data_IF_658696878937
#
_entry.id   IF_658696878937
#
_cell.length_a   1.000
_cell.length_b   1.000
_cell.length_c   1.000
_cell.angle_alpha   90.00
_cell.angle_beta   90.00
_cell.angle_gamma   90.00
#
_symmetry.space_group_name_H-M   'P 1'
#
loop_
_entity.id
_entity.type
_entity.pdbx_description
1 polymer ?
#
# COMPACT_ATOMS: atom_id res chain seq x y z
N UNK A 1 -10.68 -4.32 -12.11
CA UNK A 1 -11.96 -5.27 -11.43
C UNK A 1 -11.22 -6.66 -11.69
N UNK A 2 -10.92 -7.14 -10.07
CA UNK A 2 -10.20 -8.41 -9.51
C UNK A 2 -11.08 -9.24 -9.78
N UNK A 3 -11.01 -10.63 -10.80
CA UNK A 3 -11.00 -11.45 -10.86
C UNK A 3 -11.53 -12.68 -9.60
N UNK A 4 -12.74 -12.40 -8.96
CA UNK A 4 -13.00 -13.36 -7.49
C UNK A 4 -13.64 -14.65 -8.46
N UNK A 5 -12.32 -15.59 -8.59
CA UNK A 5 -13.08 -16.74 -8.88
C UNK A 5 -12.20 -17.72 -8.48
N UNK A 6 -13.20 -18.16 -7.18
CA UNK A 6 -11.94 -19.63 -6.05
C UNK A 6 -12.67 -20.19 -7.09
N UNK A 7 -12.51 -20.93 -8.23
CA UNK A 7 -12.35 -21.98 -8.92
C UNK A 7 -12.02 -22.51 -10.46
N UNK A 8 -12.21 -20.96 -11.09
CA UNK A 8 -12.10 -20.77 -12.56
C UNK A 8 -11.16 -20.21 -13.09
N UNK A 9 -10.98 -18.80 -12.60
CA UNK A 9 -10.54 -17.74 -12.94
C UNK A 9 -8.88 -17.13 -12.29
N UNK A 10 -8.12 -18.15 -12.60
CA UNK A 10 -6.47 -17.62 -11.39
C UNK A 10 -7.08 -17.50 -10.30
N UNK A 11 -6.04 -18.40 -9.08
CA UNK A 11 -6.46 -17.70 -7.77
C UNK A 11 -5.87 -16.52 -7.45
N UNK A 12 -5.92 -15.23 -7.70
CA UNK A 12 -4.98 -14.02 -7.46
C UNK A 12 -5.99 -13.32 -6.39
N UNK A 13 -4.78 -13.22 -5.21
CA UNK A 13 -5.73 -12.58 -4.06
C UNK A 13 -4.57 -12.93 -2.91
N UNK A 14 -4.28 -12.08 -2.28
CA UNK A 14 -3.10 -11.79 -0.98
C UNK A 14 -3.16 -13.33 0.14
N UNK A 15 -4.38 -14.06 0.15
CA UNK A 15 -4.21 -15.20 0.61
C UNK A 15 -3.98 -16.48 -0.12
N UNK A 16 -3.78 -16.56 -1.28
CA UNK A 16 -3.47 -17.76 -2.49
C UNK A 16 -2.02 -16.75 -3.23
N UNK A 17 -1.73 -15.79 -3.22
CA UNK A 17 -0.05 -15.42 -3.36
C UNK A 17 0.97 -15.56 -2.35
N UNK A 18 0.47 -16.20 -1.13
CA UNK A 18 1.32 -16.47 -0.10
C UNK A 18 1.66 -17.55 0.10
N UNK A 19 2.49 -18.32 -0.55
CA UNK A 19 3.07 -19.44 -0.65
C UNK A 19 3.63 -20.33 1.02
N UNK A 20 4.16 -19.42 1.64
CA UNK A 20 4.27 -19.46 2.97
C UNK A 20 2.99 -20.08 4.05
N UNK A 21 2.08 -19.47 3.57
CA UNK A 21 0.76 -19.83 4.43
C UNK A 21 0.03 -21.20 4.13
N UNK A 22 0.12 -21.35 3.04
CA UNK A 22 -0.23 -22.92 2.26
C UNK A 22 1.13 -23.80 3.26
N UNK A 23 1.80 -24.05 3.35
CA UNK A 23 3.14 -24.28 3.51
C UNK A 23 2.70 -24.61 5.42
N UNK A 24 2.44 -23.56 5.95
CA UNK A 24 2.10 -23.86 7.13
C UNK A 24 0.70 -24.37 7.52
N UNK A 25 -0.23 -24.10 6.44
CA UNK A 25 -1.64 -24.91 6.82
C UNK A 25 -1.13 -26.52 6.77
N UNK A 26 -0.39 -26.74 5.60
CA UNK A 26 0.26 -28.33 5.39
C UNK A 26 0.78 -28.89 6.89
N UNK A 27 1.80 -27.81 7.17
CA UNK A 27 2.36 -28.39 8.64
C UNK A 27 1.05 -28.75 9.90
N UNK A 28 0.57 -27.82 9.86
CA UNK A 28 -0.63 -27.88 10.82
C UNK A 28 -1.64 -29.09 10.81
N UNK A 29 -1.97 -29.39 9.79
CA UNK A 29 -2.67 -30.34 8.85
C UNK A 29 -1.30 -31.65 9.22
N UNK A 30 -0.35 -31.61 9.00
CA UNK A 30 0.73 -32.77 9.76
C UNK A 30 0.65 -33.38 11.02
N UNK A 31 0.67 -32.07 11.33
CA UNK A 31 0.49 -32.36 13.65
C UNK A 31 -0.74 -32.45 14.15
N UNK A 32 -1.98 -32.49 13.29
CA UNK A 32 -3.08 -32.92 13.59
C UNK A 32 -3.31 -34.60 13.39
N UNK A 33 -2.61 -34.68 11.85
CA UNK A 33 -2.80 -36.20 11.64
C UNK A 33 -1.71 -36.91 12.86
N UNK A 34 -0.50 -36.50 12.82
CA UNK A 34 0.07 -36.92 13.73
C UNK A 34 -0.59 -37.47 15.07
N UNK A 35 -0.66 -36.31 15.72
CA UNK A 35 -1.77 -36.47 16.98
C UNK A 35 -2.81 -37.53 16.83
N UNK A 36 -3.82 -37.55 15.96
CA UNK A 36 -4.71 -38.36 15.61
C UNK A 36 -4.17 -40.08 15.58
N UNK A 37 -3.46 -40.24 14.87
CA UNK A 37 -2.74 -41.51 14.94
C UNK A 37 -1.86 -41.77 16.40
N UNK A 38 -1.32 -41.17 17.14
CA UNK A 38 -0.63 -41.40 18.21
C UNK A 38 -1.88 -41.50 19.21
N UNK A 39 -3.32 -40.94 19.32
CA UNK A 39 -4.31 -40.60 20.43
C UNK A 39 -4.77 -42.46 20.24
N UNK A 40 -5.48 -41.95 18.83
CA UNK A 40 -5.94 -43.65 18.20
C UNK A 40 -5.27 -44.22 18.34
N UNK A 41 -4.32 -45.07 18.26
CA UNK A 41 -2.99 -46.07 18.74
C UNK A 41 -2.78 -46.27 19.88
N UNK A 42 -3.02 -45.27 20.89
CA UNK A 42 -3.49 -45.23 21.87
C UNK A 42 -4.06 -45.60 22.92
N UNK A 43 -5.20 -45.52 22.50
CA UNK A 43 -6.59 -46.00 22.79
C UNK A 43 -7.22 -47.15 22.38
N UNK A 44 -6.49 -47.26 21.19
CA UNK A 44 -7.09 -48.77 21.01
C UNK A 44 -6.00 -50.11 21.44
N UNK A 45 -4.68 -49.73 21.62
CA UNK A 45 -3.68 -50.99 22.33
C UNK A 45 -3.80 -51.08 23.35
N UNK A 46 -3.89 -49.72 24.51
CA UNK A 46 -3.89 -49.86 26.20
C UNK A 46 -5.22 -50.35 26.88
N UNK A 47 -6.17 -50.91 25.52
CA UNK A 47 -7.00 -52.11 26.17
C UNK A 47 -7.99 -51.71 27.26
N UNK A 48 -8.22 -50.27 27.84
CA UNK A 48 -8.84 -49.95 28.45
C UNK A 48 -10.67 -49.91 28.14
N UNK A 49 -10.75 -50.37 26.98
CA UNK A 49 -11.72 -50.53 26.08
C UNK A 49 -11.73 -52.26 25.86
N UNK A 50 -11.27 -53.02 26.07
CA UNK A 50 -11.59 -54.67 25.59
C UNK A 50 -12.69 -55.20 26.40
N UNK A 51 -13.02 -54.31 28.15
CA UNK A 51 -14.38 -54.65 28.51
C UNK A 51 -15.54 -53.67 28.35
N UNK A 52 -15.10 -52.47 28.07
CA UNK A 52 -16.47 -52.03 27.82
C UNK A 52 -17.02 -51.96 26.57
N UNK A 53 -18.12 -53.08 25.91
CA UNK A 53 -18.81 -52.73 24.82
C UNK A 53 -19.07 -51.64 25.33
N UNK A 54 -19.42 -50.62 24.15
CA UNK A 54 -19.94 -49.26 24.42
C UNK A 54 -21.68 -49.41 24.24
N UNK A 55 -22.33 -50.20 24.97
CA UNK A 55 -23.65 -49.91 24.96
C UNK A 55 -23.99 -48.65 25.09
N UNK A 56 -25.29 -48.35 24.43
CA UNK A 56 -25.80 -46.65 24.01
C UNK A 56 -25.50 -46.05 25.45
N UNK A 57 -25.07 -46.27 26.53
CA UNK A 57 -24.92 -45.56 28.10
C UNK A 57 -23.93 -44.99 28.16
N UNK A 58 -22.73 -45.41 27.54
CA UNK A 58 -21.15 -44.46 28.01
C UNK A 58 -21.32 -43.29 27.07
N UNK A 59 -22.25 -42.36 26.82
CA UNK A 59 -21.92 -41.07 26.24
C UNK A 59 -21.40 -39.99 27.87
N UNK A 60 -21.55 -40.37 29.30
CA UNK A 60 -21.24 -39.80 30.06
C UNK A 60 -19.49 -40.06 30.25
N UNK A 61 -19.02 -40.80 29.88
CA UNK A 61 -17.40 -41.38 30.22
C UNK A 61 -17.12 -40.66 28.92
N UNK A 62 -17.49 -40.68 27.87
CA UNK A 62 -16.89 -39.97 26.63
C UNK A 62 -16.71 -38.20 27.05
N UNK A 63 -18.15 -37.96 27.70
CA UNK A 63 -18.53 -36.30 28.16
C UNK A 63 -17.42 -36.12 29.43
N UNK A 64 -16.97 -36.73 30.09
CA UNK A 64 -16.05 -36.75 31.04
C UNK A 64 -14.59 -36.66 30.81
N UNK A 65 -14.07 -37.08 29.57
CA UNK A 65 -12.42 -37.06 29.04
C UNK A 65 -12.92 -35.65 28.33
N UNK A 66 -14.26 -35.49 27.57
CA UNK A 66 -14.84 -33.96 27.35
C UNK A 66 -14.68 -32.87 28.38
N UNK A 67 -14.75 -33.00 29.43
CA UNK A 67 -14.33 -31.93 30.32
C UNK A 67 -12.99 -31.88 30.84
N UNK A 68 -12.19 -32.80 30.59
CA UNK A 68 -10.54 -32.21 30.82
C UNK A 68 -9.92 -31.82 29.75
N UNK A 69 -10.90 -32.02 28.31
CA UNK A 69 -10.31 -31.16 26.90
C UNK A 69 -10.87 -29.70 27.66
N UNK A 70 -12.09 -29.95 28.21
CA UNK A 70 -12.78 -28.74 28.40
C UNK A 70 -11.64 -27.16 28.77
N UNK A 71 -11.04 -27.78 29.65
CA UNK A 71 -10.19 -27.10 30.55
C UNK A 71 -9.21 -26.54 29.10
N UNK A 72 -8.36 -27.39 28.57
CA UNK A 72 -7.64 -27.09 27.04
C UNK A 72 -8.28 -26.29 26.65
N UNK A 73 -9.41 -26.54 26.14
CA UNK A 73 -10.36 -25.49 24.77
C UNK A 73 -11.01 -24.60 25.68
N UNK A 74 -11.25 -24.31 26.87
CA UNK A 74 -11.44 -23.14 27.62
C UNK A 74 -9.96 -21.77 27.14
N UNK A 75 -8.78 -22.60 27.45
CA UNK A 75 -7.51 -22.06 27.53
C UNK A 75 -7.35 -21.45 26.19
N UNK A 76 -7.38 -22.20 25.12
CA UNK A 76 -7.70 -22.10 23.49
C UNK A 76 -8.35 -20.93 23.49
N UNK A 77 -9.66 -21.11 23.52
CA UNK A 77 -10.68 -19.87 23.40
C UNK A 77 -10.23 -18.59 24.05
N UNK A 78 -9.43 -18.73 25.66
CA UNK A 78 -8.97 -17.21 26.00
C UNK A 78 -7.98 -16.86 24.90
N UNK A 79 -7.18 -17.63 24.51
CA UNK A 79 -6.13 -17.30 23.31
C UNK A 79 -6.75 -16.82 22.31
N UNK A 80 -7.61 -17.21 21.54
CA UNK A 80 -8.42 -16.94 20.18
C UNK A 80 -8.70 -15.42 20.78
N UNK A 81 -9.62 -15.24 21.98
CA UNK A 81 -9.61 -13.96 22.18
C UNK A 81 -9.23 -12.35 21.95
N UNK A 82 -7.49 -13.00 22.42
CA UNK A 82 -6.35 -12.41 23.23
C UNK A 82 -5.66 -12.27 21.80
N UNK A 83 -5.69 -13.29 20.92
CA UNK A 83 -4.58 -13.23 19.45
C UNK A 83 -5.74 -12.09 18.38
N UNK A 84 -6.93 -12.11 18.56
CA UNK A 84 -8.28 -11.05 17.88
C UNK A 84 -8.15 -9.82 18.47
N UNK A 85 -8.23 -9.81 19.79
CA UNK A 85 -7.66 -8.39 20.08
C UNK A 85 -6.53 -7.77 19.61
N UNK A 86 -5.73 -8.52 19.96
CA UNK A 86 -3.96 -8.19 19.94
C UNK A 86 -3.62 -7.45 18.35
N UNK A 87 -4.24 -8.37 17.45
CA UNK A 87 -3.73 -8.35 15.95
C UNK A 87 -5.01 -6.94 15.43
N UNK A 88 -6.12 -7.15 16.02
CA UNK A 88 -7.39 -6.51 15.16
C UNK A 88 -6.84 -5.06 15.85
N UNK A 89 -6.44 -4.95 16.83
CA UNK A 89 -5.69 -3.29 17.16
C UNK A 89 -4.47 -3.12 16.72
N UNK A 90 -3.58 -4.06 16.53
CA UNK A 90 -2.59 -3.85 15.26
C UNK A 90 -2.97 -3.31 13.89
N UNK A 91 -4.02 -4.10 13.41
CA UNK A 91 -4.21 -4.17 11.93
C UNK A 91 -4.80 -2.60 11.69
N UNK A 92 -5.57 -2.19 12.82
CA UNK A 92 -6.51 -1.04 12.96
C UNK A 92 -5.54 -0.15 12.88
N UNK A 93 -4.70 0.13 13.84
CA UNK A 93 -3.13 0.85 13.54
C UNK A 93 -2.41 1.01 12.51
N UNK A 94 -2.36 -0.17 11.90
CA UNK A 94 -1.57 0.08 10.51
C UNK A 94 -2.58 0.64 9.62
N UNK A 95 -3.20 0.11 9.38
CA UNK A 95 -4.59 1.08 7.87
C UNK A 95 -4.67 2.22 8.39
N UNK A 96 -4.66 3.00 9.85
CA UNK A 96 -4.62 3.91 10.11
C UNK A 96 -3.38 4.77 9.20
N UNK A 97 -1.79 4.26 9.30
CA UNK A 97 -0.85 4.57 9.15
C UNK A 97 -0.67 4.53 7.71
N UNK A 98 -1.43 3.30 7.16
CA UNK A 98 -1.39 3.60 5.37
C UNK A 98 -2.29 4.32 5.17
N UNK A 99 -3.21 4.76 5.33
CA UNK A 99 -4.28 5.94 5.08
C UNK A 99 -3.69 6.95 5.06
N UNK A 100 -2.45 7.62 6.41
CA UNK A 100 -2.66 8.91 6.40
C UNK A 100 -0.91 9.13 5.72
N UNK A 101 -0.56 7.90 5.01
CA UNK A 101 0.60 8.18 4.13
C UNK A 101 -0.11 8.04 2.42
N UNK A 102 -1.11 7.73 2.67
CA UNK A 102 -2.12 7.91 1.09
C UNK A 102 -2.57 9.15 1.23
N UNK A 103 -3.35 9.58 2.34
CA UNK A 103 -4.06 11.05 2.42
C UNK A 103 -3.83 12.37 2.54
N UNK A 104 -3.17 12.33 3.77
CA UNK A 104 -2.82 13.63 4.48
C UNK A 104 -0.91 13.80 4.19
N UNK A 105 0.02 12.91 3.70
CA UNK A 105 1.21 13.49 3.18
C UNK A 105 1.33 13.60 1.94
N UNK A 106 0.75 12.05 0.85
CA UNK A 106 0.93 12.12 -0.83
C UNK A 106 0.20 13.20 -1.46
N UNK A 107 -0.90 13.21 -0.62
CA UNK A 107 -1.77 14.25 -1.69
C UNK A 107 -1.78 15.29 -1.19
N UNK A 108 -1.29 16.24 -0.08
CA UNK A 108 -0.78 17.04 0.24
C UNK A 108 0.71 17.54 0.21
N UNK A 109 1.32 16.66 -0.69
CA UNK A 109 2.57 17.73 -1.58
C UNK A 109 1.92 17.57 -2.91
N UNK A 110 1.17 16.61 -3.87
CA UNK A 110 0.53 17.21 -5.02
C UNK A 110 -0.03 17.90 -4.39
N UNK A 111 -0.59 18.73 -3.87
CA UNK A 111 -1.36 20.19 -3.68
C UNK A 111 -0.44 21.13 -3.99
N UNK A 112 0.69 20.66 -2.96
CA UNK A 112 1.92 21.69 -2.86
C UNK A 112 2.66 22.14 -4.64
N UNK A 113 2.50 21.05 -5.29
CA UNK A 113 3.48 21.39 -6.40
C UNK A 113 2.30 21.62 -7.01
N UNK A 114 0.78 21.44 -7.28
CA UNK A 114 -0.27 22.17 -7.90
C UNK A 114 -0.27 23.76 -7.57
N UNK A 115 0.00 24.18 -6.02
CA UNK A 115 -0.34 25.33 -6.13
C UNK A 115 0.88 25.76 -6.51
N UNK A 116 2.38 25.77 -6.33
CA UNK A 116 2.88 26.52 -7.07
C UNK A 116 2.70 26.28 -8.39
N UNK A 117 2.55 25.21 -9.37
CA UNK A 117 2.16 25.43 -10.61
C UNK A 117 1.05 26.59 -10.75
N UNK A 118 -0.17 26.38 -10.12
CA UNK A 118 -1.14 27.72 -10.29
C UNK A 118 0.00 28.90 -9.91
N UNK A 119 0.48 29.00 -9.10
CA UNK A 119 0.80 30.62 -8.99
C UNK A 119 1.92 31.12 -10.15
N UNK A 120 2.61 29.94 -10.65
CA UNK A 120 3.17 30.43 -11.91
C UNK A 120 2.54 30.37 -13.07
N UNK A 121 1.43 30.36 -13.30
CA UNK A 121 0.37 30.66 -14.10
C UNK A 121 0.02 31.84 -14.32
N UNK A 122 -0.25 32.15 -12.61
CA UNK A 122 -0.83 33.77 -12.52
C UNK A 122 0.42 34.28 -13.21
N UNK A 123 1.59 34.13 -12.04
CA UNK A 123 2.74 35.31 -12.51
C UNK A 123 3.64 35.06 -13.81
N UNK A 124 2.96 34.07 -14.21
CA UNK A 124 3.68 33.89 -15.89
C UNK A 124 2.53 33.76 -16.81
N UNK A 125 1.85 35.01 -17.23
CA UNK A 125 0.07 34.54 -18.34
C UNK A 125 0.71 34.71 -19.30
N UNK A 126 1.85 34.84 -20.03
CA UNK A 126 2.45 35.59 -21.01
C UNK A 126 2.55 34.00 -22.15
N UNK A 127 2.11 34.03 -23.10
CA UNK A 127 2.90 32.68 -23.47
C UNK A 127 3.80 32.97 -24.55
N UNK A 128 5.25 33.22 -24.01
CA UNK A 128 6.40 33.66 -24.24
C UNK A 128 6.81 32.16 -24.03
N UNK A 129 8.24 32.07 -24.82
CA UNK A 129 8.66 30.92 -24.92
C UNK A 129 9.59 30.63 -23.90
N UNK A 130 10.14 31.27 -23.03
CA UNK A 130 10.54 31.97 -21.82
C UNK A 130 9.71 31.42 -20.39
N UNK A 131 8.49 32.11 -20.78
CA UNK A 131 7.53 32.02 -19.83
C UNK A 131 6.84 30.45 -19.48
N UNK A 132 6.54 29.68 -20.23
CA UNK A 132 6.26 28.34 -20.79
C UNK A 132 7.46 27.60 -20.27
N UNK A 133 9.02 27.96 -20.61
CA UNK A 133 10.46 27.16 -20.22
C UNK A 133 10.07 27.26 -18.40
N UNK A 134 9.99 27.99 -18.14
CA UNK A 134 10.18 28.48 -16.54
C UNK A 134 9.07 27.59 -15.84
N UNK A 135 7.82 27.76 -16.41
CA UNK A 135 6.60 26.69 -15.98
C UNK A 135 6.58 25.59 -16.22
N UNK A 136 7.18 25.02 -17.10
CA UNK A 136 7.51 23.08 -17.72
C UNK A 136 9.03 22.98 -16.61
N UNK A 137 9.55 23.75 -16.27
CA UNK A 137 10.36 23.80 -14.74
C UNK A 137 10.22 23.54 -13.76
N UNK A 138 9.66 24.04 -13.53
CA UNK A 138 8.97 23.83 -12.09
C UNK A 138 8.05 22.73 -11.55
N UNK A 139 7.18 22.86 -12.91
CA UNK A 139 6.47 21.27 -12.59
C UNK A 139 7.59 19.83 -12.70
N UNK A 140 8.41 20.21 -13.52
CA UNK A 140 9.24 19.12 -13.81
C UNK A 140 10.47 18.86 -12.50
N UNK A 141 10.41 19.64 -11.63
CA UNK A 141 11.21 19.93 -10.44
C UNK A 141 10.41 18.92 -9.44
N UNK A 142 8.78 19.21 -9.42
CA UNK A 142 7.77 18.91 -8.73
C UNK A 142 7.69 17.35 -9.00
N UNK A 143 7.50 16.70 -10.06
CA UNK A 143 7.54 15.30 -10.77
C UNK A 143 8.78 15.06 -10.41
N UNK A 144 9.55 15.40 -10.42
CA UNK A 144 11.04 14.76 -10.15
C UNK A 144 11.38 14.74 -8.52
N UNK A 145 11.09 15.64 -7.86
CA UNK A 145 11.26 15.56 -6.12
C UNK A 145 10.04 13.72 -5.97
N UNK A 146 9.04 14.15 -6.91
CA UNK A 146 7.82 12.85 -6.39
C UNK A 146 9.19 11.53 -6.86
N UNK A 147 9.59 11.15 -8.03
CA UNK A 147 10.31 10.57 -8.88
C UNK A 147 11.20 10.19 -7.69
N UNK A 148 11.68 11.01 -7.56
CA UNK A 148 12.82 10.82 -6.24
C UNK A 148 12.59 10.10 -5.04
N UNK A 149 11.71 10.38 -4.58
CA UNK A 149 10.83 10.09 -3.24
C UNK A 149 10.07 8.55 -3.87
N UNK A 150 9.73 7.88 -4.30
CA UNK A 150 9.26 7.41 -4.67
C UNK A 150 11.11 5.81 -4.77
N UNK A 151 11.83 6.56 -5.06
CA UNK A 151 13.18 5.44 -5.12
C UNK A 151 13.87 5.51 -3.42
N UNK A 152 13.53 6.94 -2.43
CA UNK A 152 14.19 7.23 -1.07
C UNK A 152 13.46 5.93 -0.50
N UNK A 153 11.98 6.22 -0.96
CA UNK A 153 10.74 4.53 -0.24
C UNK A 153 11.25 3.35 -0.34
N UNK A 154 11.94 3.05 -1.64
CA UNK A 154 12.39 1.52 -2.08
C UNK A 154 13.47 1.52 -1.25
N UNK A 155 14.06 2.26 -1.29
CA UNK A 155 15.29 2.17 -0.66
C UNK A 155 15.27 1.45 0.89
N UNK A 156 14.34 1.70 1.46
CA UNK A 156 14.36 1.37 2.90
C UNK A 156 14.08 -0.25 3.07
N UNK A 157 13.32 -0.75 1.66
CA UNK A 157 13.30 -1.83 1.85
C UNK A 157 14.64 -2.78 0.44
N UNK A 158 15.42 -2.10 0.68
CA UNK A 158 16.37 -2.75 -0.50
C UNK A 158 17.76 -2.53 0.25
N UNK A 159 17.46 -4.30 0.89
CA UNK A 159 18.69 -4.35 1.65
C UNK A 159 19.62 -5.57 0.86
N UNK A 160 19.43 -6.02 -0.32
CA UNK A 160 20.04 -6.53 -0.99
C UNK A 160 20.32 -5.79 -2.64
N UNK A 161 21.86 -6.04 -2.96
CA UNK A 161 22.15 -5.54 -4.22
C UNK A 161 21.67 -6.12 -5.61
N UNK A 162 20.62 -7.19 -5.23
CA UNK A 162 19.94 -7.03 -7.03
C UNK A 162 18.16 -6.33 -6.70
N UNK A 163 18.27 -6.47 -4.94
CA UNK A 163 16.61 -5.15 -4.99
C UNK A 163 17.13 -3.63 -5.41
N UNK A 164 18.22 -3.29 -5.17
CA UNK A 164 18.90 -1.69 -5.12
C UNK A 164 19.11 -1.85 -6.74
N UNK A 165 19.47 -3.10 -7.60
CA UNK A 165 19.39 -2.98 -9.36
C UNK A 165 18.58 -3.18 -9.65
N UNK A 166 17.47 -3.96 -9.59
CA UNK A 166 15.92 -3.72 -9.66
C UNK A 166 15.26 -2.88 -9.75
N UNK A 167 15.87 -1.89 -8.51
CA UNK A 167 14.76 -0.54 -8.46
C UNK A 167 15.60 1.12 -9.13
N UNK A 168 16.97 1.01 -9.84
CA UNK A 168 17.84 1.44 -9.99
C UNK A 168 17.97 2.57 -8.78
N UNK A 169 18.46 2.40 -7.88
CA UNK A 169 18.71 2.92 -6.43
C UNK A 169 19.63 4.28 -6.55
N UNK A 170 21.25 3.16 -6.95
CA UNK A 170 22.46 3.89 -7.35
C UNK A 170 22.52 4.06 -8.42
N UNK A 171 22.02 4.38 -9.61
CA UNK A 171 21.96 5.00 -10.58
C UNK A 171 20.46 5.99 -11.20
N UNK A 172 20.79 6.81 -11.63
CA UNK A 172 19.74 8.09 -12.05
C UNK A 172 19.20 8.40 -13.61
N UNK A 173 20.15 7.28 -14.45
CA UNK A 173 19.82 7.32 -15.89
C UNK A 173 18.97 7.48 -16.44
N UNK A 174 17.94 6.33 -16.22
CA UNK A 174 16.34 6.19 -16.50
C UNK A 174 15.56 7.60 -16.18
N UNK A 175 16.08 8.82 -14.92
CA UNK A 175 15.16 9.88 -15.31
C UNK A 175 16.06 10.86 -15.94
N UNK A 176 16.87 10.83 -16.21
CA UNK A 176 17.50 11.65 -17.30
C UNK A 176 17.22 10.92 -18.79
N UNK A 177 16.95 9.50 -19.12
CA UNK A 177 15.92 9.10 -20.37
C UNK A 177 14.64 9.34 -20.55
N UNK A 178 14.36 9.57 -19.40
CA UNK A 178 12.89 9.98 -18.98
C UNK A 178 12.42 11.66 -19.04
N UNK A 179 12.90 12.05 -19.17
CA UNK A 179 13.31 13.76 -19.39
C UNK A 179 12.93 14.80 -18.37
N UNK A 180 12.80 13.99 -16.80
CA UNK A 180 12.59 14.31 -15.52
C UNK A 180 13.52 14.97 -15.26
N UNK A 181 14.63 15.03 -15.56
CA UNK A 181 16.50 15.57 -15.15
C UNK A 181 17.59 15.73 -16.28
N UNK A 182 17.97 16.61 -15.65
CA UNK A 182 18.99 17.07 -16.89
C UNK A 182 20.56 16.47 -16.19
N UNK A 183 21.71 16.02 -17.10
CA UNK A 183 22.92 15.42 -16.79
C UNK A 183 23.38 16.02 -15.69
N UNK A 184 23.68 17.33 -15.92
CA UNK A 184 23.89 18.34 -14.69
C UNK A 184 23.53 17.89 -13.50
N UNK A 185 21.97 17.81 -13.15
CA UNK A 185 21.08 17.72 -12.04
C UNK A 185 21.23 16.02 -11.70
N UNK A 186 21.63 15.62 -12.57
CA UNK A 186 22.25 13.78 -12.09
C UNK A 186 23.53 13.84 -11.03
N UNK A 187 24.62 14.62 -11.87
CA UNK A 187 25.49 14.90 -11.05
C UNK A 187 25.44 15.44 -9.76
N UNK A 188 24.84 16.48 -9.32
CA UNK A 188 24.67 17.15 -8.57
C UNK A 188 23.80 16.19 -7.24
N UNK A 189 22.73 15.79 -7.86
CA UNK A 189 22.57 14.49 -7.06
C UNK A 189 22.75 13.45 -6.38
N UNK A 190 23.50 12.57 -7.04
CA UNK A 190 24.30 11.39 -6.62
C UNK A 190 24.85 12.23 -5.96
N UNK A 191 25.57 13.35 -5.30
CA UNK A 191 26.59 13.68 -4.35
C UNK A 191 25.64 13.70 -3.10
N UNK A 192 24.32 13.42 -2.97
CA UNK A 192 23.01 14.09 -2.06
C UNK A 192 22.36 13.49 -1.26
N UNK A 193 22.58 12.77 0.27
CA UNK A 193 21.75 11.52 0.78
C UNK A 193 20.28 11.65 0.62
N UNK A 194 19.78 13.15 0.49
CA UNK A 194 18.35 12.73 0.44
C UNK A 194 17.72 13.96 -0.79
N UNK A 195 17.83 12.98 -1.79
CA UNK A 195 17.79 13.99 -3.03
C UNK A 195 16.15 14.12 -3.58
N UNK A 196 15.55 13.66 -2.88
CA UNK A 196 13.79 13.87 -3.16
C UNK A 196 13.41 15.38 -2.09
N UNK A 197 14.18 15.56 -1.17
CA UNK A 197 14.18 16.98 -0.04
C UNK A 197 15.07 17.94 -1.21
N UNK A 198 16.11 17.86 -1.74
CA UNK A 198 16.84 18.75 -2.13
C UNK A 198 16.63 19.48 -3.61
N UNK A 199 15.73 18.61 -4.03
CA UNK A 199 14.94 19.34 -5.32
C UNK A 199 13.80 20.65 -4.81
N UNK A 200 13.69 20.91 -3.69
CA UNK A 200 12.38 21.71 -3.40
C UNK A 200 13.81 22.94 -2.65
N UNK A 201 14.89 22.44 -2.55
CA UNK A 201 15.57 23.86 -2.38
C UNK A 201 16.20 24.33 -3.77
N UNK A 202 16.33 23.30 -4.88
CA UNK A 202 16.06 24.55 -6.28
C UNK A 202 15.18 25.17 -6.44
N UNK A 203 13.77 24.36 -6.16
CA UNK A 203 12.42 25.15 -6.76
C UNK A 203 12.34 26.03 -6.04
N UNK A 204 12.54 26.37 -4.72
CA UNK A 204 13.06 27.70 -3.43
C UNK A 204 13.68 29.12 -4.39
N UNK A 205 15.27 28.27 -4.77
CA UNK A 205 16.24 29.54 -5.26
C UNK A 205 15.57 29.99 -6.28
N UNK A 206 14.90 28.84 -7.33
CA UNK A 206 14.06 29.29 -8.80
C UNK A 206 13.30 30.54 -8.15
N UNK A 207 12.66 30.32 -7.43
CA UNK A 207 11.23 31.18 -7.42
C UNK A 207 12.01 32.92 -6.86
N UNK A 208 13.54 32.98 -6.43
CA UNK A 208 13.99 33.65 -5.10
C UNK A 208 14.90 34.43 -6.61
N UNK A 209 15.02 33.83 -7.35
CA UNK A 209 16.09 34.25 -8.80
C UNK A 209 14.82 35.09 -9.73
N UNK A 210 13.55 34.55 -10.10
CA UNK A 210 12.31 35.68 -10.83
C UNK A 210 12.14 36.86 -9.75
N UNK A 211 12.54 36.61 -8.68
CA UNK A 211 12.01 37.59 -7.74
C UNK A 211 12.82 38.98 -8.01
N UNK A 212 14.42 38.07 -8.03
CA UNK A 212 15.65 39.22 -8.07
C UNK A 212 15.74 39.52 -9.51
N UNK A 213 15.44 38.90 -10.46
CA UNK A 213 15.09 39.09 -12.00
C UNK A 213 14.29 39.97 -12.17
N UNK A 214 13.02 40.88 -11.25
CA UNK A 214 12.25 41.55 -11.24
C UNK A 214 11.29 40.78 -12.01
N UNK A 215 11.31 39.48 -12.25
CA UNK A 215 10.17 38.93 -13.26
C UNK A 215 8.53 39.14 -12.63
N UNK A 216 9.20 38.84 -10.93
CA UNK A 216 7.37 38.97 -9.92
C UNK A 216 7.31 40.59 -9.85
N UNK A 217 5.87 40.62 -10.00
CA UNK A 217 5.09 42.17 -9.83
C UNK A 217 5.81 42.54 -8.14
N UNK A 218 5.83 41.79 -7.79
CA UNK A 218 5.60 42.07 -5.98
C UNK A 218 7.27 41.64 -5.71
N UNK A 219 8.19 42.25 -5.03
CA UNK A 219 9.38 41.70 -4.24
C UNK A 219 9.18 41.97 -2.88
N UNK A 220 8.12 41.64 -2.34
CA UNK A 220 8.16 42.12 -0.82
C UNK A 220 8.30 40.54 -0.17
N UNK A 221 9.02 41.02 0.65
CA UNK A 221 9.47 39.88 1.71
C UNK A 221 8.46 38.84 2.31
N UNK A 222 6.75 39.29 2.42
CA UNK A 222 5.98 38.52 2.60
C UNK A 222 5.54 37.27 1.24
N UNK A 223 5.53 37.76 -0.23
CA UNK A 223 5.74 36.46 -1.03
C UNK A 223 6.85 35.71 -0.73
N UNK A 224 8.31 36.18 -0.71
CA UNK A 224 9.13 35.50 -0.82
C UNK A 224 9.31 34.11 0.33
N UNK A 225 8.83 35.06 1.49
CA UNK A 225 8.14 33.83 2.65
C UNK A 225 7.33 32.90 2.63
N UNK A 226 5.86 33.57 2.17
CA UNK A 226 5.25 32.22 1.40
C UNK A 226 5.56 31.50 0.34
N UNK A 227 6.02 31.88 -0.27
CA UNK A 227 7.04 30.75 -1.52
C UNK A 227 8.32 29.78 -0.95
N UNK A 228 9.01 30.23 0.05
CA UNK A 228 9.62 29.01 0.88
C UNK A 228 9.49 28.85 1.74
N UNK A 229 7.99 29.51 2.22
CA UNK A 229 7.82 28.01 3.14
C UNK A 229 6.52 26.91 2.31
N UNK A 230 6.22 27.35 1.51
CA UNK A 230 5.34 25.86 1.12
C UNK A 230 6.47 25.17 0.17
N UNK A 231 7.60 25.45 -0.15
CA UNK A 231 9.08 24.15 -0.35
C UNK A 231 9.56 23.73 1.10
N UNK A 232 9.20 24.29 1.68
CA UNK A 232 9.63 23.66 3.39
C UNK A 232 8.80 22.85 3.93
N UNK A 233 7.35 23.40 3.37
CA UNK A 233 6.38 22.18 3.96
C UNK A 233 6.17 21.36 2.48
N UNK A 234 6.61 21.03 1.61
CA UNK A 234 6.77 20.10 0.76
C UNK A 234 8.08 18.84 0.97
N UNK A 235 9.40 20.03 1.22
CA UNK A 235 10.22 18.64 2.29
C UNK A 235 10.02 17.95 3.37
N UNK A 236 8.99 19.09 4.12
CA UNK A 236 8.67 18.22 5.58
C UNK A 236 7.54 16.97 5.53
N UNK A 237 6.38 17.03 4.60
CA UNK A 237 5.78 15.85 3.88
C UNK A 237 6.71 15.25 3.98
N UNK A 238 7.63 15.38 2.79
CA UNK A 238 8.84 13.87 2.30
C UNK A 238 9.02 12.84 3.60
N UNK A 239 9.91 14.11 4.08
CA UNK A 239 10.71 14.10 5.39
C UNK A 239 9.57 12.96 6.71
N UNK A 240 8.51 13.51 6.49
CA UNK A 240 7.17 13.02 7.36
C UNK A 240 6.65 11.33 6.80
N UNK A 241 6.90 11.22 5.96
CA UNK A 241 6.97 9.95 4.56
C UNK A 241 7.70 8.77 5.17
N UNK A 242 8.69 9.61 5.09
CA UNK A 242 10.44 8.89 4.89
C UNK A 242 10.27 7.88 6.12
N UNK A 243 10.24 9.14 7.23
CA UNK A 243 10.57 8.83 8.92
C UNK A 243 9.63 7.92 9.15
N UNK A 244 7.80 7.24 8.61
CA UNK A 244 6.94 6.76 8.49
C UNK A 244 7.50 5.50 8.50
N UNK A 245 7.73 4.92 7.08
CA UNK A 245 8.49 4.12 6.46
C UNK A 245 9.27 3.42 7.29
N UNK A 246 10.12 4.45 7.56
CA UNK A 246 11.79 3.92 8.28
C UNK A 246 11.52 3.66 9.35
N UNK A 247 10.62 4.20 10.16
CA UNK A 247 9.87 3.50 12.17
C UNK A 247 9.32 2.46 11.86
N UNK A 248 9.69 0.82 11.65
CA UNK A 248 8.80 0.04 11.92
C UNK A 248 8.05 0.07 13.33
N UNK A 249 7.61 -0.48 13.93
CA UNK A 249 6.60 -0.74 15.12
C UNK A 249 7.62 -1.57 16.16
N UNK A 250 7.93 -1.45 17.38
CA UNK A 250 8.70 -1.81 18.28
C UNK A 250 8.63 -3.49 17.86
N UNK A 251 9.66 -3.79 17.74
CA UNK A 251 10.12 -5.47 17.06
C UNK A 251 9.37 -6.54 17.97
N UNK A 252 9.39 -5.93 19.25
CA UNK A 252 9.33 -6.79 20.47
C UNK A 252 7.91 -6.95 19.95
N UNK A 253 7.02 -5.93 20.03
CA UNK A 253 5.69 -5.65 19.79
C UNK A 253 4.96 -6.62 18.38
N UNK A 254 5.37 -6.57 17.67
CA UNK A 254 5.41 -7.72 16.66
C UNK A 254 5.59 -8.93 16.30
N UNK A 255 7.09 -9.04 17.37
CA UNK A 255 7.59 -10.82 17.85
C UNK A 255 6.44 -11.40 18.92
N UNK A 256 5.72 -10.47 19.89
CA UNK A 256 4.54 -11.28 21.10
C UNK A 256 3.52 -11.35 20.06
N UNK A 257 3.05 -10.24 18.77
CA UNK A 257 2.28 -10.69 17.95
C UNK A 257 1.97 -12.05 17.39
N UNK A 258 3.46 -12.29 16.38
CA UNK A 258 3.13 -13.56 15.82
C UNK A 258 3.47 -14.75 16.84
N UNK A 259 4.58 -14.69 18.12
CA UNK A 259 4.36 -15.99 18.75
C UNK A 259 3.37 -16.19 19.38
N UNK A 260 2.27 -15.38 19.56
CA UNK A 260 0.87 -15.82 19.72
C UNK A 260 -0.06 -16.71 18.85
N UNK A 261 -0.04 -15.89 18.23
CA UNK A 261 -0.92 -16.80 16.75
C UNK A 261 -0.12 -17.73 16.42
N UNK A 262 1.43 -18.01 16.45
CA UNK A 262 1.25 -19.06 15.91
C UNK A 262 1.55 -20.49 17.18
N UNK A 263 2.02 -19.99 18.54
CA UNK A 263 1.15 -20.60 19.87
C UNK A 263 -0.18 -21.48 19.47
N UNK A 264 -1.25 -20.40 19.35
CA UNK A 264 -3.14 -20.75 18.81
C UNK A 264 -2.29 -21.58 17.71
N UNK A 265 -2.00 -21.37 16.40
CA UNK A 265 -2.54 -22.34 15.24
C UNK A 265 -1.98 -23.58 15.78
N UNK A 266 -0.76 -23.43 16.25
CA UNK A 266 -0.23 -25.00 17.32
C UNK A 266 -0.97 -25.87 17.90
N UNK A 267 -1.23 -25.12 18.72
CA UNK A 267 -2.27 -25.83 20.07
C UNK A 267 -4.03 -26.14 19.04
N UNK A 268 -3.96 -25.48 18.61
CA UNK A 268 -5.49 -25.64 17.71
C UNK A 268 -5.38 -26.98 16.64
N UNK A 269 -3.92 -27.06 15.99
CA UNK A 269 -3.70 -28.30 15.28
C UNK A 269 -3.66 -28.98 16.45
N UNK A 270 -2.87 -29.58 17.41
CA UNK A 270 -3.01 -30.56 18.28
C UNK A 270 -4.52 -31.12 18.84
N UNK A 271 -5.36 -29.98 19.33
CA UNK A 271 -6.53 -30.53 19.71
C UNK A 271 -7.45 -30.72 18.68
N UNK A 272 -7.61 -30.25 17.32
CA UNK A 272 -8.14 -30.84 16.25
C UNK A 272 -7.77 -32.44 16.15
N UNK A 273 -6.16 -32.95 15.89
CA UNK A 273 -5.86 -34.37 15.98
C UNK A 273 -6.61 -34.78 16.63
N UNK A 274 -6.53 -34.76 18.28
CA UNK A 274 -7.04 -35.51 19.36
C UNK A 274 -8.32 -35.35 19.40
N UNK A 275 -9.16 -34.37 19.13
CA UNK A 275 -10.64 -34.82 18.82
C UNK A 275 -11.43 -35.24 18.06
N UNK A 276 -10.59 -35.41 16.70
CA UNK A 276 -10.70 -36.04 15.99
C UNK A 276 -10.60 -37.78 15.84
N UNK A 277 -9.53 -38.09 16.92
CA UNK A 277 -9.05 -39.66 16.93
C UNK A 277 -9.99 -39.99 17.86
N UNK A 278 -10.85 -39.60 18.90
CA UNK A 278 -11.71 -39.93 20.16
C UNK A 278 -13.37 -39.67 18.80
N UNK A 279 -13.45 -38.78 17.99
CA UNK A 279 -14.34 -38.88 17.07
C UNK A 279 -14.49 -40.06 16.56
N UNK A 280 -13.56 -40.58 15.68
CA UNK A 280 -13.28 -41.61 15.00
C UNK A 280 -13.46 -43.32 15.50
N UNK A 281 -13.23 -43.13 17.05
CA UNK A 281 -13.35 -44.29 17.74
C UNK A 281 -14.94 -44.24 17.75
N UNK A 282 -15.54 -43.05 18.25
CA UNK A 282 -17.08 -43.04 18.84
C UNK A 282 -18.10 -43.18 17.57
N UNK A 283 -17.33 -43.47 16.12
CA UNK A 283 -18.07 -43.59 15.07
C UNK A 283 -18.78 -42.23 14.46
N UNK A 284 -17.84 -40.87 15.16
CA UNK A 284 -18.62 -39.61 14.71
C UNK A 284 -18.45 -39.14 13.63
N UNK A 285 -18.09 -39.10 12.46
CA UNK A 285 -17.72 -38.80 11.52
C UNK A 285 -18.12 -37.16 10.99
N UNK A 286 -18.98 -36.74 11.30
CA UNK A 286 -18.91 -35.25 11.22
C UNK A 286 -18.25 -34.20 12.00
N UNK A 287 -18.02 -34.88 12.85
CA UNK A 287 -17.02 -34.12 14.27
C UNK A 287 -15.38 -33.81 13.39
N UNK A 288 -15.09 -35.21 13.11
CA UNK A 288 -13.88 -35.44 12.19
C UNK A 288 -13.80 -33.95 11.15
N UNK A 289 -14.78 -34.00 10.71
CA UNK A 289 -14.82 -32.74 8.99
C UNK A 289 -15.42 -31.45 9.92
N UNK A 290 -15.93 -31.44 11.00
CA UNK A 290 -15.68 -29.89 11.28
C UNK A 290 -14.71 -29.65 11.84
N UNK A 291 -13.67 -30.16 12.55
CA UNK A 291 -12.21 -30.07 13.23
C UNK A 291 -11.22 -29.57 12.32
N UNK A 292 -11.05 -30.23 10.98
CA UNK A 292 -10.52 -30.13 9.90
C UNK A 292 -10.82 -28.50 9.14
N UNK A 293 -12.37 -28.49 9.28
CA UNK A 293 -12.54 -27.44 8.70
C UNK A 293 -11.99 -26.44 9.45
N UNK A 294 -12.40 -26.33 10.48
CA UNK A 294 -12.18 -24.83 11.96
C UNK A 294 -10.63 -25.21 11.82
N UNK A 295 -9.62 -26.18 11.80
CA UNK A 295 -8.39 -25.58 11.86
C UNK A 295 -7.80 -24.74 10.09
N UNK A 296 -8.70 -25.48 9.23
CA UNK A 296 -8.09 -24.72 8.04
C UNK A 296 -8.57 -23.18 8.10
N UNK A 297 -9.97 -22.99 8.66
CA UNK A 297 -10.21 -21.40 8.83
C UNK A 297 -9.44 -20.56 9.61
N UNK A 298 -9.04 -21.28 10.75
CA UNK A 298 -8.30 -20.14 11.99
C UNK A 298 -6.80 -20.52 11.20
N UNK A 299 -6.20 -21.11 10.98
CA UNK A 299 -5.37 -21.24 10.10
C UNK A 299 -5.10 -20.04 9.46
N UNK A 300 -5.52 -20.02 8.11
CA UNK A 300 -6.41 -19.23 7.18
C UNK A 300 -6.44 -17.70 7.71
N UNK A 301 -7.44 -17.60 8.41
CA UNK A 301 -7.59 -16.03 9.20
C UNK A 301 -6.49 -15.76 9.89
N UNK A 302 -6.07 -16.01 10.74
CA UNK A 302 -4.98 -15.74 11.68
C UNK A 302 -3.29 -15.59 10.61
N UNK A 303 -3.05 -16.62 10.10
CA UNK A 303 -1.89 -16.50 8.85
C UNK A 303 -2.61 -15.39 8.24
N UNK A 304 -3.62 -15.53 7.20
CA UNK A 304 -3.74 -13.98 6.47
C UNK A 304 -3.32 -12.53 7.02
N UNK A 305 -4.23 -12.66 8.34
CA UNK A 305 -4.01 -11.20 9.51
C UNK A 305 -2.54 -10.86 9.12
N UNK A 306 -2.00 -11.33 9.71
CA UNK A 306 -0.53 -11.39 9.61
C UNK A 306 0.61 -10.91 8.21
N UNK A 307 -0.17 -11.79 7.46
CA UNK A 307 0.31 -11.56 5.90
C UNK A 307 -0.12 -10.38 5.33
N UNK A 308 -1.40 -9.94 5.91
CA UNK A 308 -1.45 -8.12 5.58
C UNK A 308 -0.56 -6.95 6.05
N UNK A 309 0.39 -7.22 6.86
CA UNK A 309 1.09 -6.15 7.20
C UNK A 309 2.20 -5.88 6.09
N UNK A 310 3.04 -6.85 5.70
CA UNK A 310 3.97 -6.58 4.56
C UNK A 310 3.37 -5.69 3.88
N UNK A 311 2.15 -6.10 2.79
CA UNK A 311 1.43 -5.24 2.21
C UNK A 311 1.38 -4.14 2.35
N UNK A 312 0.84 -3.59 3.89
CA UNK A 312 0.69 -2.42 4.34
C UNK A 312 1.81 -1.31 4.99
N UNK A 313 2.54 -1.78 5.00
CA UNK A 313 3.88 -1.47 5.68
C UNK A 313 4.67 -0.04 5.26
N UNK A 314 4.88 -0.44 3.50
CA UNK A 314 5.59 0.47 2.85
C UNK A 314 4.94 0.09 1.57
N UNK A 315 3.42 1.28 1.30
CA UNK A 315 2.66 1.01 0.12
C UNK A 315 3.56 2.02 -1.04
N UNK A 316 4.89 1.84 -0.76
CA UNK A 316 5.67 2.78 -2.30
C UNK A 316 6.26 2.21 -2.96
N UNK A 317 6.47 0.47 -2.45
CA UNK A 317 6.74 -0.97 -3.43
C UNK A 317 6.05 -0.90 -4.41
N UNK A 318 6.17 -2.02 -5.38
CA UNK A 318 5.96 -2.56 -6.24
C UNK A 318 4.78 -3.52 -6.52
N UNK A 319 3.74 -3.86 -5.04
CA UNK A 319 2.88 -5.13 -4.87
C UNK A 319 1.88 -4.26 -5.91
N UNK A 320 0.76 -5.04 -5.68
CA UNK A 320 -0.53 -5.12 -6.19
C UNK A 320 -1.28 -4.12 -5.66
N UNK A 321 -1.20 -4.28 -4.18
CA UNK A 321 -1.77 -3.44 -3.12
C UNK A 321 -1.27 -1.96 -3.27
N UNK A 322 -0.16 -1.54 -3.79
CA UNK A 322 0.96 -0.47 -3.53
C UNK A 322 0.32 0.77 -4.64
N UNK A 323 0.89 1.45 -3.76
CA UNK A 323 0.62 3.20 -5.14
C UNK A 323 1.17 3.06 -6.25
N UNK A 324 0.70 3.70 -6.86
CA UNK A 324 1.18 3.51 -8.67
C UNK A 324 1.58 4.64 -8.84
N UNK A 325 2.67 4.88 -8.72
CA UNK A 325 3.72 5.93 -9.18
C UNK A 325 3.02 6.75 -10.44
N UNK A 326 3.30 5.50 -11.27
CA UNK A 326 2.40 6.41 -13.14
C UNK A 326 1.25 7.06 -12.52
N UNK A 327 0.07 6.80 -11.85
CA UNK A 327 -0.92 7.51 -11.93
C UNK A 327 -0.97 8.42 -11.10
N UNK A 328 0.01 8.64 -10.06
CA UNK A 328 0.04 10.02 -9.42
C UNK A 328 1.16 10.99 -10.21
N UNK A 329 2.10 10.24 -10.71
CA UNK A 329 2.98 11.27 -12.16
C UNK A 329 2.12 11.54 -12.95
N UNK A 330 0.92 10.71 -13.52
CA UNK A 330 0.11 11.46 -14.70
C UNK A 330 -0.85 12.40 -14.47
N UNK A 331 -1.60 12.03 -13.14
CA UNK A 331 -2.35 13.09 -12.16
C UNK A 331 -2.09 14.06 -12.21
N UNK A 332 -0.30 14.22 -11.66
CA UNK A 332 0.19 15.27 -11.11
C UNK A 332 0.47 16.45 -12.54
N UNK A 333 0.82 15.94 -13.70
CA UNK A 333 1.20 16.37 -14.65
C UNK A 333 -0.04 17.29 -15.06
N UNK A 334 -0.98 16.17 -15.59
CA UNK A 334 -2.48 17.00 -16.28
C UNK A 334 -2.55 17.68 -15.48
N UNK A 335 -2.99 17.89 -14.23
CA UNK A 335 -3.51 18.32 -13.10
C UNK A 335 -2.81 20.11 -12.83
N UNK A 336 -1.43 20.50 -12.87
CA UNK A 336 -0.15 21.00 -13.34
C UNK A 336 -0.32 21.97 -14.72
N UNK A 337 -0.57 20.63 -15.50
CA UNK A 337 -0.73 21.41 -16.78
C UNK A 337 -1.80 22.73 -17.29
N UNK A 338 -3.00 21.73 -16.22
CA UNK A 338 -4.93 22.58 -16.97
C UNK A 338 -4.48 23.92 -15.95
N UNK A 339 -3.86 24.20 -14.36
CA UNK A 339 -3.22 25.57 -14.72
C UNK A 339 -2.92 26.28 -15.78
N UNK A 340 -1.43 25.69 -16.12
CA UNK A 340 -0.88 25.87 -16.98
C UNK A 340 -1.60 26.63 -18.33
N UNK A 341 -3.09 26.05 -18.68
CA UNK A 341 -3.51 26.04 -19.64
C UNK A 341 -5.07 27.26 -19.70
N UNK A 342 -4.96 27.66 -18.31
CA UNK A 342 -6.41 28.31 -17.31
C UNK A 342 -5.69 29.52 -17.50
N UNK A 343 -4.50 29.94 -17.02
CA UNK A 343 -3.61 30.91 -17.04
C UNK A 343 -3.15 31.70 -18.41
N UNK A 344 -3.07 31.20 -18.80
CA UNK A 344 -2.93 31.40 -20.20
C UNK A 344 -4.28 31.85 -21.08
N UNK A 345 -5.31 31.77 -21.32
CA UNK A 345 -6.60 32.12 -21.55
C UNK A 345 -7.45 32.48 -20.36
N UNK A 346 -7.41 33.07 -19.64
CA UNK A 346 -8.69 33.31 -18.81
C UNK A 346 -9.63 34.00 -19.13
N UNK A 347 -10.91 33.38 -18.86
CA UNK A 347 -12.15 34.02 -19.44
C UNK A 347 -12.32 35.52 -19.41
N UNK A 348 -11.98 36.17 -18.19
CA UNK A 348 -11.99 37.60 -18.43
C UNK A 348 -11.32 38.22 -19.28
N UNK A 349 -10.26 37.92 -20.12
CA UNK A 349 -9.47 38.29 -21.13
C UNK A 349 -10.58 37.73 -22.39
N UNK A 350 -11.86 38.57 -22.33
CA UNK A 350 -12.65 38.93 -23.26
C UNK A 350 -11.70 39.21 -24.22
N UNK A 351 -10.91 38.44 -25.39
CA UNK A 351 -10.57 39.19 -26.45
C UNK A 351 -11.57 40.09 -27.33
N UNK A 352 -11.07 41.26 -26.90
CA UNK A 352 -12.15 43.19 -27.54
C UNK A 352 -13.27 42.32 -28.42
N UNK A 353 -14.41 42.69 -27.51
CA UNK A 353 -15.83 42.54 -28.26
C UNK A 353 -15.68 43.96 -29.64
N UNK A 354 -15.05 43.27 -30.64
CA UNK A 354 -14.97 44.07 -31.77
C UNK A 354 -16.18 45.34 -31.90
N UNK A 355 -15.95 46.17 -31.76
CA UNK A 355 -17.05 47.33 -31.66
C UNK A 355 -17.59 47.75 -32.65
N UNK A 356 -17.94 46.01 -33.58
CA UNK A 356 -18.33 46.40 -34.73
C UNK A 356 -18.63 45.47 -35.49
N UNK A 357 -18.11 43.78 -35.29
CA UNK A 357 -18.40 42.80 -36.02
C UNK A 357 -19.47 41.65 -35.12
N UNK A 358 -20.84 41.76 -35.70
CA UNK A 358 -22.09 40.88 -35.46
C UNK A 358 -21.75 39.53 -35.35
N UNK A 359 -21.32 39.06 -34.09
CA UNK A 359 -21.15 37.29 -33.64
C UNK A 359 -21.96 36.89 -33.90
N UNK A 360 -21.92 35.87 -34.86
CA UNK A 360 -23.43 35.06 -35.29
C UNK A 360 -24.03 34.30 -34.51
N UNK A 361 -25.13 34.63 -34.05
CA UNK A 361 -25.97 33.97 -32.80
C UNK A 361 -25.95 32.58 -32.60
N UNK A 362 -25.80 32.02 -33.50
CA UNK A 362 -24.76 30.79 -33.15
C UNK A 362 -23.55 30.29 -32.32
N UNK A 363 -23.23 31.64 -32.50
CA UNK A 363 -21.75 31.24 -31.55
C UNK A 363 -21.83 31.63 -30.03
N UNK A 364 -22.71 31.98 -29.40
CA UNK A 364 -23.28 31.82 -28.55
C UNK A 364 -23.32 30.19 -27.96
N UNK A 365 -22.18 29.50 -28.12
CA UNK A 365 -21.95 28.40 -27.91
C UNK A 365 -21.51 28.30 -26.34
N UNK A 366 -22.39 27.28 -25.66
CA UNK A 366 -22.33 26.92 -24.06
C UNK A 366 -21.25 26.40 -23.53
N UNK A 367 -21.24 27.52 -22.06
CA UNK A 367 -19.61 27.27 -22.00
C UNK A 367 -19.51 25.36 -21.40
N UNK A 368 -18.20 25.48 -21.80
CA UNK A 368 -17.37 24.25 -21.94
C UNK A 368 -17.76 22.69 -22.17
N UNK A 369 -17.55 22.23 -23.19
CA UNK A 369 -17.47 20.93 -23.41
C UNK A 369 -16.13 20.82 -22.95
N UNK A 370 -15.71 20.35 -21.42
CA UNK A 370 -14.36 19.79 -20.85
C UNK A 370 -13.96 19.10 -21.78
N UNK A 371 -12.92 18.86 -22.35
CA UNK A 371 -12.11 17.57 -23.27
C UNK A 371 -12.57 16.53 -22.61
N UNK A 372 -12.58 15.92 -23.04
CA UNK A 372 -12.78 14.44 -22.58
C UNK A 372 -12.30 13.93 -21.34
N UNK A 373 -11.97 14.03 -19.88
CA UNK A 373 -11.46 13.64 -19.15
C UNK A 373 -11.12 11.67 -19.76
N UNK A 374 -9.95 12.11 -19.62
CA UNK A 374 -9.37 10.37 -20.15
C UNK A 374 -10.53 9.69 -19.40
N UNK A 375 -10.84 8.88 -19.38
CA UNK A 375 -11.01 7.70 -18.32
C UNK A 375 -10.45 7.54 -18.04
N UNK A 376 -10.45 7.43 -16.06
CA UNK A 376 -9.11 6.32 -15.70
C UNK A 376 -9.54 5.39 -15.46
N UNK A 377 -9.38 4.89 -16.91
CA UNK A 377 -9.80 3.20 -17.06
C UNK A 377 -8.07 2.80 -16.31
N UNK A 378 -9.33 1.85 -14.94
CA UNK A 378 -8.37 1.25 -13.73
C UNK A 378 -7.20 1.18 -15.00
N UNK A 379 -5.83 1.26 -14.90
CA UNK A 379 -4.57 0.89 -15.42
C UNK A 379 -4.68 -0.65 -14.50
N UNK A 380 -5.44 -1.38 -14.14
CA UNK A 380 -5.00 -2.68 -12.87
C UNK A 380 -5.48 -3.40 -14.07
N UNK A 381 -5.99 -3.60 -15.49
CA UNK A 381 -6.19 -4.97 -16.19
C UNK A 381 -5.05 -5.16 -17.23
N UNK A 382 -4.12 -4.03 -17.71
CA UNK A 382 -3.59 -4.00 -18.93
C UNK A 382 -1.99 -4.15 -18.65
N UNK A 383 -1.61 -4.34 -17.45
CA UNK A 383 -0.69 -5.12 -16.25
C UNK A 383 -0.44 -6.33 -16.65
N UNK A 384 -1.69 -7.04 -16.50
CA UNK A 384 -1.68 -8.73 -16.54
C UNK A 384 -1.45 -9.32 -17.97
N UNK A 385 -1.57 -8.65 -19.39
CA UNK A 385 -1.36 -9.32 -20.62
C UNK A 385 -0.22 -9.02 -21.22
N UNK A 386 0.94 -8.19 -20.28
CA UNK A 386 2.07 -7.75 -20.54
C UNK A 386 3.31 -8.87 -19.91
N UNK A 387 2.56 -9.22 -18.56
CA UNK A 387 3.72 -10.32 -18.24
C UNK A 387 3.40 -11.85 -18.89
N UNK A 388 2.47 -12.21 -19.52
CA UNK A 388 2.14 -13.67 -19.79
C UNK A 388 3.35 -14.03 -21.11
N UNK A 389 3.94 -13.04 -21.40
CA UNK A 389 4.65 -13.52 -22.73
C UNK A 389 5.92 -13.41 -22.51
N UNK A 390 6.80 -13.56 -21.58
CA UNK A 390 7.79 -14.21 -21.54
C UNK A 390 8.41 -15.11 -20.53
#
# INVERSE_FOLDING_TARGET
MARFGFLIGGAEGTVFDAPFLWIQLMLCLLIAAATLVIVYVYETNIGMYKDYVWEERDIIAVFEHLTELKVIAGLTDSFVDLAAFLLGMYLDKQVDIWWELRHDTMQELINIISSQCMRASVYFPQQTPTSQANKELLLRYGTLSLALFWRDAHEVDAWDKRTRKKFHLDDLDDLVNEGLMTERERELLMKCPVKSQVVWTWIGSLWTKWILDGRLPDASHEMQSDLCGECEKAADRIRSMLARINTQFPLTYTHLLVSITKVLIFTNAVICGYVSAIAIIGHYWYWVAVQFVNLILLTVFYQGILHIYPAIVNPFCDNVSDFSWKLFHARTVNQCRSFFAAGEKPPYVVADLDDGEDVPEGMRRHPAQMPPQLPIVQISSTRMKLFGNQ
#
